data_IF_955131308289
#
_entry.id   IF_955131308289
#
_cell.length_a   1.000
_cell.length_b   1.000
_cell.length_c   1.000
_cell.angle_alpha   90.00
_cell.angle_beta   90.00
_cell.angle_gamma   90.00
#
_symmetry.space_group_name_H-M   'P 1'
#
loop_
_entity.id
_entity.type
_entity.pdbx_description
1 polymer ?
#
# COMPACT_ATOMS: atom_id res chain seq x y z
N UNK A 1 -10.59 -79.06 -54.17
CA UNK A 1 -10.76 -77.95 -54.42
C UNK A 1 -10.81 -76.88 -53.51
N UNK A 2 -10.58 -75.80 -53.77
CA UNK A 2 -9.34 -75.08 -52.56
C UNK A 2 -10.39 -73.69 -52.81
N UNK A 3 -10.73 -73.19 -51.09
CA UNK A 3 -11.47 -71.94 -50.63
C UNK A 3 -10.53 -71.19 -50.20
N UNK A 4 -9.84 -70.28 -50.65
CA UNK A 4 -8.71 -69.17 -49.96
C UNK A 4 -10.03 -67.84 -49.66
N UNK A 5 -10.12 -67.65 -48.36
CA UNK A 5 -10.47 -66.53 -47.54
C UNK A 5 -9.18 -65.46 -46.94
N UNK A 6 -8.95 -64.84 -48.09
CA UNK A 6 -8.79 -63.50 -48.24
C UNK A 6 -9.72 -62.76 -46.83
N UNK A 7 -8.40 -62.21 -45.29
CA UNK A 7 -9.02 -61.51 -44.47
C UNK A 7 -8.49 -60.17 -44.93
N UNK A 8 -9.32 -59.40 -45.63
CA UNK A 8 -9.09 -57.90 -45.58
C UNK A 8 -8.66 -57.05 -43.92
N UNK A 9 -7.69 -56.49 -43.88
CA UNK A 9 -6.95 -55.82 -42.61
C UNK A 9 -7.54 -54.21 -43.16
N UNK A 10 -8.39 -53.95 -42.15
CA UNK A 10 -8.59 -52.38 -42.28
C UNK A 10 -7.76 -51.55 -41.07
N UNK A 11 -6.91 -50.70 -41.91
CA UNK A 11 -5.74 -50.16 -41.13
C UNK A 11 -6.80 -48.31 -40.96
N UNK A 12 -7.02 -48.55 -39.42
CA UNK A 12 -7.36 -47.42 -38.62
C UNK A 12 -6.54 -46.72 -38.73
N UNK A 13 -6.59 -45.56 -39.56
CA UNK A 13 -5.67 -43.99 -39.11
C UNK A 13 -6.26 -43.65 -38.52
N UNK A 14 -6.33 -43.56 -36.95
CA UNK A 14 -6.57 -42.53 -35.73
C UNK A 14 -5.21 -41.13 -36.32
N UNK A 15 -5.97 -40.32 -36.37
CA UNK A 15 -5.54 -38.84 -36.39
C UNK A 15 -4.91 -37.94 -35.28
N UNK A 16 -3.36 -38.25 -35.38
CA UNK A 16 -3.01 -37.87 -33.71
C UNK A 16 -2.60 -36.44 -33.77
N UNK A 17 -3.70 -36.07 -33.60
CA UNK A 17 -3.94 -34.36 -32.82
C UNK A 17 -2.35 -33.89 -31.91
N UNK A 18 -1.68 -33.12 -32.33
CA UNK A 18 -0.47 -32.74 -31.48
C UNK A 18 -1.43 -32.65 -29.82
N UNK A 19 -0.80 -33.39 -28.86
CA UNK A 19 -1.35 -33.02 -27.66
C UNK A 19 -0.28 -31.29 -26.98
N UNK A 20 -1.22 -30.54 -26.93
CA UNK A 20 -0.66 -29.00 -26.61
C UNK A 20 -0.59 -29.02 -25.09
N UNK A 21 0.61 -29.64 -24.76
CA UNK A 21 0.92 -29.30 -23.13
C UNK A 21 0.42 -28.02 -23.21
N UNK A 22 -0.64 -27.94 -21.96
CA UNK A 22 -1.16 -26.72 -21.60
C UNK A 22 0.31 -25.95 -21.25
N UNK A 23 0.83 -24.31 -20.83
CA UNK A 23 0.97 -23.88 -20.12
C UNK A 23 1.77 -23.96 -18.92
N UNK A 24 2.84 -24.00 -18.18
CA UNK A 24 3.12 -24.69 -17.42
C UNK A 24 2.45 -23.64 -16.36
N UNK A 25 1.24 -24.43 -15.26
CA UNK A 25 0.36 -23.25 -14.81
C UNK A 25 1.29 -22.62 -13.89
N UNK A 26 1.40 -21.09 -14.30
CA UNK A 26 1.97 -20.06 -13.34
C UNK A 26 0.91 -20.19 -11.96
N UNK A 27 1.99 -20.14 -11.05
CA UNK A 27 1.49 -20.36 -9.40
C UNK A 27 0.56 -18.89 -9.27
N UNK A 28 -0.87 -19.27 -9.00
CA UNK A 28 -1.52 -17.72 -8.99
C UNK A 28 -1.09 -17.08 -7.81
N UNK A 29 -0.74 -15.76 -7.99
CA UNK A 29 -0.21 -15.14 -6.87
C UNK A 29 -0.32 -14.92 -5.50
N UNK A 30 0.34 -15.23 -4.40
CA UNK A 30 -0.07 -15.45 -3.48
C UNK A 30 -0.98 -14.73 -2.32
N UNK A 31 -1.01 -13.19 -2.87
CA UNK A 31 -1.86 -12.32 -2.27
C UNK A 31 -1.14 -12.38 -0.70
N UNK A 32 -0.44 -13.01 -0.50
CA UNK A 32 0.44 -13.21 1.04
C UNK A 32 0.78 -11.52 0.77
N UNK A 33 0.98 -10.45 2.99
CA UNK A 33 1.86 -9.28 2.55
C UNK A 33 3.14 -9.51 2.64
N UNK A 34 3.53 -8.85 1.71
CA UNK A 34 5.41 -8.71 2.06
C UNK A 34 5.78 -9.66 0.70
N UNK A 35 5.05 -10.65 -0.22
CA UNK A 35 5.84 -10.98 -1.32
C UNK A 35 5.85 -10.44 -2.59
N UNK A 36 7.70 -9.73 -2.58
CA UNK A 36 8.07 -8.85 -3.83
C UNK A 36 8.21 -9.95 -4.85
N UNK A 37 8.34 -11.72 -4.86
CA UNK A 37 8.45 -11.93 -6.25
C UNK A 37 7.81 -12.97 -6.86
N UNK A 38 6.58 -12.84 -6.23
CA UNK A 38 5.16 -14.26 -6.30
C UNK A 38 5.57 -15.47 -6.19
N UNK A 39 6.56 -15.76 -5.49
CA UNK A 39 6.90 -17.21 -5.03
C UNK A 39 6.07 -17.99 -3.57
N UNK A 40 5.11 -16.81 -3.61
CA UNK A 40 4.12 -17.28 -2.29
C UNK A 40 4.84 -17.62 -0.42
N UNK A 41 5.91 -16.40 -0.46
CA UNK A 41 6.24 -16.16 0.51
C UNK A 41 6.54 -14.97 1.16
N UNK A 42 6.30 -14.57 2.33
CA UNK A 42 7.00 -13.26 3.10
C UNK A 42 8.56 -13.09 2.75
N UNK A 43 9.23 -11.80 1.96
CA UNK A 43 10.05 -11.66 1.59
C UNK A 43 10.30 -10.37 3.14
N UNK A 44 11.46 -9.52 2.68
CA UNK A 44 11.73 -8.57 3.72
C UNK A 44 12.01 -7.29 3.07
N UNK A 45 11.37 -5.98 3.57
CA UNK A 45 12.16 -4.63 3.13
C UNK A 45 12.86 -4.13 4.11
N UNK A 46 14.02 -3.88 3.91
CA UNK A 46 14.89 -2.69 5.35
C UNK A 46 15.45 -1.50 4.48
N UNK A 47 14.73 -0.57 5.46
CA UNK A 47 15.29 0.82 4.80
C UNK A 47 16.87 1.36 5.74
N UNK A 48 17.82 1.52 4.85
CA UNK A 48 18.89 1.67 5.39
C UNK A 48 19.00 3.52 5.35
N UNK A 49 18.39 3.90 6.68
CA UNK A 49 18.30 5.61 6.77
C UNK A 49 19.90 6.35 6.46
N UNK A 50 21.28 5.31 6.30
CA UNK A 50 22.37 6.21 6.39
C UNK A 50 22.96 5.70 5.02
N UNK A 51 22.67 4.87 4.10
CA UNK A 51 23.27 4.77 3.03
C UNK A 51 22.19 4.62 2.12
N UNK A 52 21.87 5.90 1.71
CA UNK A 52 20.67 6.39 0.78
C UNK A 52 19.56 4.77 -0.54
N UNK A 53 19.40 3.82 0.43
CA UNK A 53 18.47 2.99 -0.39
C UNK A 53 17.65 2.13 0.87
N UNK A 54 16.56 1.53 -0.27
CA UNK A 54 15.94 0.28 0.57
C UNK A 54 16.89 -0.93 0.34
N UNK A 55 17.09 -2.09 0.84
CA UNK A 55 17.56 -3.60 0.76
C UNK A 55 16.24 -4.32 0.86
N UNK A 56 16.01 -5.39 -0.44
CA UNK A 56 14.97 -6.07 -0.20
C UNK A 56 16.20 -7.66 -0.40
N UNK A 57 15.04 -7.90 0.70
CA UNK A 57 15.39 -9.64 0.96
C UNK A 57 14.66 -10.29 0.28
N UNK A 58 14.80 -11.07 -0.45
CA UNK A 58 13.83 -12.82 -0.61
C UNK A 58 13.86 -13.66 0.18
N UNK A 59 12.57 -14.34 0.99
CA UNK A 59 12.62 -14.95 1.84
C UNK A 59 12.38 -16.77 1.30
N UNK A 60 12.22 -17.34 1.74
CA UNK A 60 11.81 -18.61 1.69
C UNK A 60 12.83 -19.90 2.31
N UNK A 61 12.04 -21.11 3.05
CA UNK A 61 12.18 -22.25 3.19
C UNK A 61 11.68 -22.29 4.65
N UNK A 62 11.06 -21.42 5.52
CA UNK A 62 10.39 -22.27 7.11
C UNK A 62 11.94 -22.00 7.87
N UNK A 63 11.86 -21.20 9.21
CA UNK A 63 12.84 -21.19 10.25
C UNK A 63 13.97 -20.99 9.98
N UNK A 64 14.32 -19.79 9.92
CA UNK A 64 15.76 -18.93 9.36
C UNK A 64 16.15 -18.97 8.29
N UNK A 65 15.13 -19.00 7.44
CA UNK A 65 16.25 -18.90 5.82
C UNK A 65 17.40 -17.81 5.70
N UNK A 66 18.07 -17.83 5.19
CA UNK A 66 19.07 -16.93 4.61
C UNK A 66 18.62 -15.99 3.54
N UNK A 67 18.55 -14.73 3.91
CA UNK A 67 18.32 -13.84 3.00
C UNK A 67 18.69 -14.15 1.51
N UNK A 68 18.28 -14.65 0.44
CA UNK A 68 18.57 -14.51 -0.67
C UNK A 68 18.21 -13.57 -1.65
N UNK A 69 19.45 -12.89 -2.21
CA UNK A 69 19.19 -12.15 -3.32
C UNK A 69 19.31 -10.75 -2.85
N UNK A 70 20.23 -9.84 -2.18
CA UNK A 70 19.93 -8.89 -2.21
C UNK A 70 20.07 -7.45 -3.76
N UNK A 71 18.91 -7.29 -3.64
CA UNK A 71 18.60 -6.08 -4.82
C UNK A 71 18.54 -4.70 -3.77
N UNK A 72 19.56 -4.26 -4.68
CA UNK A 72 19.46 -2.51 -3.83
C UNK A 72 18.69 -1.70 -4.57
N UNK A 73 17.73 -1.08 -4.18
CA UNK A 73 17.24 0.21 -4.71
C UNK A 73 17.67 1.22 -4.38
N UNK A 74 17.88 2.33 -5.57
CA UNK A 74 18.03 3.61 -5.54
C UNK A 74 17.43 4.32 -6.21
N UNK A 75 16.01 4.84 -5.96
CA UNK A 75 15.10 6.06 -6.44
C UNK A 75 16.02 6.88 -6.71
N UNK A 76 16.78 7.08 -7.89
CA UNK A 76 17.48 8.38 -8.58
C UNK A 76 18.05 9.25 -7.64
N UNK A 77 19.47 8.55 -7.79
CA UNK A 77 20.31 9.49 -7.70
C UNK A 77 21.26 9.57 -6.42
N UNK A 78 22.50 10.04 -6.15
CA UNK A 78 23.22 10.07 -5.27
C UNK A 78 22.52 11.06 -3.68
N UNK A 79 21.48 11.42 -3.76
CA UNK A 79 21.05 12.51 -2.85
C UNK A 79 19.98 12.03 -2.26
N UNK A 80 19.97 11.19 -1.33
CA UNK A 80 19.19 10.97 -0.06
C UNK A 80 17.65 11.01 -0.26
N UNK A 81 16.89 10.15 0.30
CA UNK A 81 15.42 9.81 0.66
C UNK A 81 15.57 10.09 2.04
N UNK A 82 15.52 10.77 2.80
CA UNK A 82 15.54 10.49 3.89
C UNK A 82 13.93 9.72 4.30
N UNK A 83 14.49 8.60 4.80
CA UNK A 83 13.37 7.07 4.96
C UNK A 83 12.46 7.67 5.99
N UNK A 84 10.77 7.92 5.62
CA UNK A 84 10.05 8.56 7.01
C UNK A 84 9.14 7.27 6.77
N UNK A 85 9.18 6.45 5.84
CA UNK A 85 7.76 5.27 6.01
C UNK A 85 8.40 4.32 4.83
N UNK A 86 7.98 3.26 5.02
CA UNK A 86 7.94 1.80 4.36
C UNK A 86 6.59 0.94 4.16
N UNK A 87 6.06 0.79 2.95
CA UNK A 87 4.91 -0.16 3.23
C UNK A 87 4.80 -0.47 1.81
N UNK A 88 4.14 -1.83 2.24
CA UNK A 88 3.98 -2.79 0.80
C UNK A 88 2.31 -2.97 0.83
N UNK A 89 2.33 -3.47 -0.75
CA UNK A 89 0.94 -3.82 -0.80
C UNK A 89 0.83 -3.87 -2.26
N UNK A 90 -0.01 -4.77 -3.20
CA UNK A 90 -0.46 -4.99 -4.59
C UNK A 90 -1.14 -4.00 -5.40
N UNK A 91 -0.04 -2.92 -5.47
CA UNK A 91 -0.91 -1.61 -6.00
C UNK A 91 -1.79 -1.82 -7.71
N UNK A 92 -0.79 -2.84 -8.64
CA UNK A 92 -0.32 -3.04 -9.85
C UNK A 92 -1.92 -3.63 -9.84
N UNK A 93 -2.11 -4.47 -9.50
CA UNK A 93 -3.30 -6.02 -9.46
C UNK A 93 -2.34 -7.61 -10.07
N UNK A 94 -1.35 -7.54 -10.43
CA UNK A 94 -0.73 -8.44 -10.62
C UNK A 94 -0.27 -9.65 -9.52
N UNK A 95 -1.03 -9.25 -8.12
CA UNK A 95 -0.20 -10.63 -7.16
C UNK A 95 0.74 -10.47 -6.59
N UNK A 96 1.61 -9.81 -7.12
CA UNK A 96 3.27 -9.56 -6.07
C UNK A 96 2.90 -8.03 -5.16
N UNK A 97 3.21 -8.15 -4.10
CA UNK A 97 3.51 -6.77 -3.55
C UNK A 97 4.39 -6.05 -4.02
N UNK A 98 4.12 -4.43 -3.96
CA UNK A 98 4.51 -3.39 -4.43
C UNK A 98 4.99 -3.10 -3.38
N UNK A 99 6.06 -2.02 -3.51
CA UNK A 99 6.83 -1.02 -2.31
C UNK A 99 6.71 0.27 -2.74
N UNK A 100 5.79 0.87 -1.31
CA UNK A 100 5.99 2.43 -1.53
C UNK A 100 6.80 2.57 -0.22
N UNK A 101 7.63 3.78 -0.88
CA UNK A 101 9.23 4.43 -0.06
C UNK A 101 8.63 5.64 0.14
N UNK A 102 7.77 6.06 1.57
CA UNK A 102 7.86 8.09 1.75
C UNK A 102 9.21 8.33 2.54
N UNK A 103 9.49 9.84 1.92
CA UNK A 103 10.90 10.11 2.30
C UNK A 103 10.76 11.77 1.68
N UNK A 104 12.02 12.23 2.34
CA UNK A 104 12.38 13.52 1.43
C UNK A 104 13.44 13.70 0.40
N UNK A 105 13.18 13.95 -0.86
CA UNK A 105 14.69 14.51 -1.39
C UNK A 105 15.25 15.45 -0.59
N UNK A 106 16.56 15.15 0.42
CA UNK A 106 17.16 16.49 0.74
C UNK A 106 17.67 17.31 -0.13
N UNK A 107 17.94 17.40 -1.74
CA UNK A 107 18.51 18.07 -2.48
C UNK A 107 17.75 19.38 -3.01
N UNK A 108 15.78 18.91 -2.88
CA UNK A 108 15.33 19.74 -3.68
C UNK A 108 13.98 20.05 -2.80
N UNK A 109 14.48 19.80 -1.31
CA UNK A 109 13.56 20.30 -0.27
C UNK A 109 12.29 19.14 -0.70
N UNK A 110 11.76 18.71 -1.78
CA UNK A 110 10.47 18.46 -1.99
C UNK A 110 10.41 16.63 -1.85
N UNK A 111 9.49 16.37 -1.25
CA UNK A 111 9.34 14.97 -0.61
C UNK A 111 8.58 14.46 -1.84
N UNK A 112 8.50 13.02 -1.70
CA UNK A 112 8.23 11.99 -2.19
C UNK A 112 7.54 10.79 -1.60
N UNK A 113 6.77 10.20 -2.41
CA UNK A 113 5.95 8.72 -2.69
C UNK A 113 6.72 8.51 -3.42
N UNK A 114 7.70 7.06 -3.27
CA UNK A 114 8.44 6.02 -4.70
C UNK A 114 7.57 4.55 -4.61
N UNK A 115 6.73 4.64 -5.55
CA UNK A 115 6.41 3.58 -6.10
C UNK A 115 7.28 2.23 -6.98
N UNK A 116 7.13 1.08 -6.04
CA UNK A 116 8.57 0.02 -7.18
C UNK A 116 7.50 -1.32 -6.77
N UNK A 117 7.34 -1.44 -8.58
CA UNK A 117 6.51 -2.50 -9.10
C UNK A 117 8.15 -3.55 -8.84
N UNK A 118 7.85 -4.91 -8.76
CA UNK A 118 8.85 -5.96 -8.87
C UNK A 118 9.05 -6.11 -10.74
N UNK A 119 10.02 -6.07 -11.18
CA UNK A 119 10.54 -6.13 -12.39
C UNK A 119 9.81 -4.85 -13.25
N UNK A 120 9.39 -3.67 -12.93
CA UNK A 120 8.42 -2.53 -13.08
C UNK A 120 9.67 -1.52 -12.77
N UNK A 121 9.88 -0.29 -13.55
CA UNK A 121 10.09 1.04 -13.40
C UNK A 121 9.95 1.97 -12.03
N UNK A 122 10.50 2.47 -10.97
CA UNK A 122 10.21 3.05 -9.88
C UNK A 122 9.76 4.36 -10.35
N UNK A 123 8.50 4.99 -9.48
CA UNK A 123 7.83 5.82 -10.23
C UNK A 123 7.80 6.61 -8.72
N UNK A 124 8.23 8.04 -8.93
CA UNK A 124 8.37 8.98 -7.98
C UNK A 124 6.77 9.70 -8.03
N UNK A 125 5.95 9.74 -7.19
CA UNK A 125 5.09 10.88 -6.87
C UNK A 125 5.61 11.94 -5.98
N UNK A 126 5.65 13.34 -6.37
CA UNK A 126 6.42 14.41 -6.09
C UNK A 126 4.73 15.10 -5.09
N UNK A 127 4.70 15.10 -4.62
CA UNK A 127 3.36 15.88 -3.61
C UNK A 127 4.28 17.45 -2.65
N UNK A 128 3.25 17.86 -3.05
CA UNK A 128 3.64 20.09 -3.00
C UNK A 128 3.55 19.90 -1.04
N UNK A 129 3.41 18.96 -0.28
CA UNK A 129 3.13 18.46 1.11
C UNK A 129 4.90 18.68 1.90
N UNK A 130 4.81 19.24 3.19
CA UNK A 130 5.77 19.39 4.42
C UNK A 130 6.55 18.21 4.41
N UNK A 131 7.40 18.20 5.72
CA UNK A 131 7.69 17.03 6.31
C UNK A 131 6.55 16.20 7.08
N UNK A 132 7.22 14.35 6.85
CA UNK A 132 6.03 13.92 7.69
C UNK A 132 5.36 12.49 7.55
N UNK A 133 5.90 12.15 6.22
CA UNK A 133 5.01 11.06 5.90
C UNK A 133 5.02 10.25 6.17
N UNK A 134 3.94 9.85 6.50
CA UNK A 134 2.70 8.36 7.01
C UNK A 134 2.06 7.70 5.48
N UNK A 135 2.75 6.56 4.92
CA UNK A 135 2.11 5.99 3.97
C UNK A 135 1.33 4.93 4.52
N UNK A 136 0.27 4.55 3.68
CA UNK A 136 -0.81 2.92 3.96
C UNK A 136 -1.23 2.48 2.61
N UNK A 137 -1.55 1.46 1.94
CA UNK A 137 -1.55 0.82 1.25
C UNK A 137 -2.69 -0.24 1.14
N UNK A 138 -3.68 -0.46 0.69
CA UNK A 138 -4.88 -0.83 0.78
C UNK A 138 -6.41 -0.72 -0.27
N UNK A 139 -7.10 -1.66 -0.46
CA UNK A 139 -7.83 -2.16 -1.85
C UNK A 139 -9.38 -0.62 -1.15
N UNK A 140 -9.33 0.24 -0.97
CA UNK A 140 -10.36 1.32 -0.67
C UNK A 140 -11.90 0.58 -1.13
N UNK A 141 -11.46 0.75 -2.86
CA UNK A 141 -12.80 0.50 -3.61
C UNK A 141 -13.34 -1.11 -3.88
N UNK A 142 -12.60 -2.02 -3.52
CA UNK A 142 -12.94 -3.51 -3.94
C UNK A 142 -12.08 -3.75 -5.14
N UNK A 143 -11.60 -3.24 -5.86
CA UNK A 143 -11.67 -3.62 -7.08
C UNK A 143 -10.42 -4.20 -7.50
N UNK A 144 -9.67 -4.82 -6.54
CA UNK A 144 -8.65 -6.09 -6.29
C UNK A 144 -7.31 -4.95 -6.66
N UNK A 145 -7.34 -4.09 -7.03
CA UNK A 145 -5.62 -3.43 -6.46
C UNK A 145 -5.79 -2.34 -5.44
N UNK A 146 -4.65 -2.04 -4.60
CA UNK A 146 -4.52 -1.63 -3.78
C UNK A 146 -4.05 0.26 -3.62
N UNK A 147 -5.02 0.83 -3.29
CA UNK A 147 -4.81 2.46 -3.77
C UNK A 147 -3.75 2.90 -2.66
N UNK A 148 -2.90 4.10 -2.56
CA UNK A 148 -2.23 4.04 -1.42
C UNK A 148 -3.11 5.51 -0.55
N UNK A 149 -2.62 5.79 0.45
CA UNK A 149 -3.02 6.71 1.93
C UNK A 149 -1.75 7.55 1.78
N UNK A 150 -1.35 9.17 2.01
CA UNK A 150 -0.48 9.72 2.37
C UNK A 150 -0.56 11.03 3.58
N UNK A 151 0.18 10.46 4.71
CA UNK A 151 -0.17 11.46 5.50
C UNK A 151 0.57 12.77 5.61
N UNK A 152 0.41 13.62 5.08
CA UNK A 152 1.25 15.11 5.58
C UNK A 152 0.65 15.80 6.77
N UNK A 153 1.43 15.64 8.06
CA UNK A 153 1.41 15.73 8.87
C UNK A 153 1.67 17.36 9.61
N UNK A 154 2.46 17.94 8.31
CA UNK A 154 2.60 19.25 8.24
C UNK A 154 2.29 20.65 7.14
N UNK A 155 1.13 19.82 7.06
CA UNK A 155 0.29 20.33 5.67
C UNK A 155 -0.30 22.09 6.34
N UNK A 156 -0.16 22.81 5.69
CA UNK A 156 -0.76 24.33 5.83
C UNK A 156 -2.59 24.29 6.01
N UNK A 157 -3.27 24.63 6.27
CA UNK A 157 -4.32 24.15 5.80
C UNK A 157 -5.43 26.07 5.91
N UNK A 158 -5.10 27.02 4.81
CA UNK A 158 -5.06 28.22 5.43
C UNK A 158 -4.07 29.17 5.75
N UNK A 159 -4.43 29.51 6.68
CA UNK A 159 -3.40 30.26 7.68
C UNK A 159 -3.13 29.40 9.10
N UNK A 160 -3.43 27.86 9.10
CA UNK A 160 -3.17 27.20 9.91
C UNK A 160 -1.89 26.44 9.73
N UNK A 161 -0.78 26.66 10.40
CA UNK A 161 0.63 26.28 10.33
C UNK A 161 0.63 24.96 10.89
N UNK A 162 0.78 23.91 10.01
CA UNK A 162 0.57 22.55 10.76
C UNK A 162 -0.11 21.51 11.09
N UNK A 163 -1.49 21.92 10.81
CA UNK A 163 -2.95 21.52 10.74
C UNK A 163 -2.66 19.83 10.19
N UNK A 164 -2.16 19.26 9.42
CA UNK A 164 -2.27 18.13 8.35
C UNK A 164 -3.23 18.08 7.46
N UNK A 165 -2.96 16.80 6.89
CA UNK A 165 -3.79 16.31 5.71
C UNK A 165 -3.48 15.08 5.36
N UNK A 166 -4.49 14.26 4.83
CA UNK A 166 -4.09 13.11 4.03
C UNK A 166 -4.32 13.19 2.62
N UNK A 167 -3.47 12.51 1.81
CA UNK A 167 -4.19 11.98 0.38
C UNK A 167 -4.32 10.89 0.17
N UNK A 168 -5.68 10.56 -0.82
CA UNK A 168 -5.63 9.17 -1.36
C UNK A 168 -4.70 9.13 -3.14
N UNK A 169 -4.54 8.82 -3.35
CA UNK A 169 -4.05 8.05 -4.63
C UNK A 169 -4.26 6.96 -4.77
N UNK A 170 -5.62 6.77 -6.07
CA UNK A 170 -6.12 5.89 -6.41
C UNK A 170 -5.24 4.85 -7.42
N UNK A 171 -5.67 3.50 -7.02
CA UNK A 171 -4.42 2.55 -8.23
C UNK A 171 -5.78 2.73 -9.54
N UNK A 172 -4.77 3.01 -10.64
CA UNK A 172 -5.34 2.56 -11.95
C UNK A 172 -4.81 1.14 -12.28
N UNK A 173 -5.23 1.06 -13.59
CA UNK A 173 -4.70 -0.34 -14.55
C UNK A 173 -3.32 -0.43 -14.38
N UNK A 174 -2.58 0.23 -14.62
CA UNK A 174 -1.03 0.54 -14.70
C UNK A 174 0.06 0.78 -13.29
N UNK A 175 -1.29 1.10 -12.18
CA UNK A 175 -0.64 1.21 -10.70
C UNK A 175 -0.99 2.53 -10.37
N UNK A 176 -0.72 3.24 -9.44
CA UNK A 176 -0.99 4.50 -9.17
C UNK A 176 -1.53 5.51 -10.20
N UNK A 177 -2.90 6.07 -10.14
CA UNK A 177 -3.13 7.39 -10.54
C UNK A 177 -3.69 8.82 -10.08
N UNK A 178 -2.32 9.16 -10.11
CA UNK A 178 -2.27 10.79 -9.32
C UNK A 178 -3.14 11.70 -9.61
N UNK A 179 -3.52 11.50 -10.90
CA UNK A 179 -4.62 12.58 -11.76
C UNK A 179 -5.86 12.31 -10.90
N UNK A 180 -6.38 11.36 -10.16
CA UNK A 180 -7.26 11.12 -9.50
C UNK A 180 -7.26 11.31 -8.51
N UNK A 181 -6.43 11.77 -7.26
CA UNK A 181 -6.40 11.98 -5.96
C UNK A 181 -7.11 13.01 -5.45
N UNK A 182 -7.12 12.33 -4.03
CA UNK A 182 -8.57 13.33 -3.57
C UNK A 182 -8.03 13.61 -2.00
N UNK A 183 -8.16 14.34 -0.66
CA UNK A 183 -7.53 14.37 0.19
C UNK A 183 -8.65 15.05 1.18
N UNK A 184 -7.99 14.60 2.71
CA UNK A 184 -9.13 15.18 3.63
C UNK A 184 -8.35 15.89 4.76
N UNK A 185 -8.74 16.60 5.48
CA UNK A 185 -8.28 17.61 6.44
C UNK A 185 -9.35 17.61 7.36
N UNK A 186 -9.23 18.10 9.14
CA UNK A 186 -10.43 18.20 9.97
C UNK A 186 -11.66 19.05 9.20
N UNK A 187 -11.51 20.58 8.39
CA UNK A 187 -12.31 21.05 7.78
C UNK A 187 -13.10 20.62 6.57
N UNK A 188 -12.69 19.28 6.10
CA UNK A 188 -13.06 18.69 5.31
C UNK A 188 -14.65 18.29 5.95
N UNK A 189 -15.81 18.58 4.52
CA UNK A 189 -17.31 18.56 5.09
C UNK A 189 -17.49 16.55 5.23
N UNK A 190 -18.32 17.11 7.17
CA UNK A 190 -18.40 15.35 7.42
C UNK A 190 -17.62 14.93 7.97
N UNK A 191 -16.62 15.13 7.97
CA UNK A 191 -15.28 15.13 9.36
C UNK A 191 -15.36 15.58 10.26
N UNK A 192 -15.86 14.74 11.14
CA UNK A 192 -15.57 15.75 12.47
C UNK A 192 -14.62 16.76 13.24
N UNK A 193 -14.84 18.03 13.73
CA UNK A 193 -13.41 18.76 14.16
C UNK A 193 -13.88 19.70 13.02
N UNK A 194 -12.14 21.04 13.54
CA UNK A 194 -12.10 21.51 12.81
C UNK A 194 -10.77 21.62 13.08
N UNK A 195 -9.76 22.12 11.31
CA UNK A 195 -8.41 22.01 11.86
C UNK A 195 -7.50 23.52 12.84
N UNK A 196 -6.81 22.91 13.19
CA UNK A 196 -6.48 24.16 14.28
C UNK A 196 -4.92 24.03 13.83
N UNK A 197 -4.27 25.10 14.57
CA UNK A 197 -2.26 25.41 14.47
C UNK A 197 -1.85 24.03 15.08
N UNK A 198 -1.12 23.34 14.29
CA UNK A 198 -0.19 22.01 15.06
C UNK A 198 -1.13 20.84 15.41
N UNK A 199 -2.81 20.65 14.86
CA UNK A 199 -3.37 19.45 14.79
C UNK A 199 -2.28 18.16 14.38
N UNK A 200 -1.61 18.33 13.08
CA UNK A 200 -0.87 17.42 12.90
C UNK A 200 -1.56 16.20 12.41
N UNK A 201 -3.06 16.75 11.58
CA UNK A 201 -3.55 15.63 11.46
C UNK A 201 -3.26 14.74 9.69
N UNK A 202 -3.11 13.60 9.50
CA UNK A 202 -2.42 12.65 8.94
C UNK A 202 -0.79 12.12 9.57
N UNK A 203 -0.74 12.34 11.02
CA UNK A 203 -0.06 11.79 11.35
C UNK A 203 0.63 10.57 11.25
N UNK A 204 0.17 9.30 11.41
CA UNK A 204 -0.33 8.06 11.13
C UNK A 204 -1.14 7.77 10.02
N UNK A 205 -1.35 7.06 9.51
CA UNK A 205 -2.57 6.50 8.14
C UNK A 205 -2.49 5.56 8.75
N UNK A 206 -3.89 4.43 8.01
CA UNK A 206 -3.78 3.50 8.19
C UNK A 206 -5.01 2.54 7.18
N UNK A 207 -4.51 1.72 6.54
CA UNK A 207 -5.55 1.26 5.15
C UNK A 207 -6.20 -0.42 5.75
N UNK A 208 -7.06 -0.58 6.15
CA UNK A 208 -7.63 -2.08 6.46
C UNK A 208 -9.13 -2.20 6.38
N UNK A 209 -9.39 -3.27 5.99
CA UNK A 209 -10.87 -3.55 6.29
C UNK A 209 -11.43 -3.98 7.39
N UNK A 210 -11.70 -3.00 7.76
CA UNK A 210 -12.05 -2.96 9.82
C UNK A 210 -13.49 -3.56 9.39
N UNK A 211 -14.02 -3.67 8.97
CA UNK A 211 -15.54 -4.10 9.19
C UNK A 211 -16.09 -5.20 8.20
N UNK A 212 -15.17 -5.56 7.62
CA UNK A 212 -14.73 -7.12 7.09
C UNK A 212 -15.88 -6.78 5.43
N UNK A 213 -16.21 -5.66 4.88
CA UNK A 213 -17.19 -5.82 3.80
C UNK A 213 -16.54 -6.00 2.22
N UNK A 214 -14.67 -6.05 2.28
CA UNK A 214 -13.89 -6.14 1.22
C UNK A 214 -13.47 -4.89 1.00
N UNK A 215 -13.32 -3.71 1.75
CA UNK A 215 -13.03 -2.54 1.31
C UNK A 215 -11.95 -2.00 2.07
N UNK A 216 -11.00 -1.28 2.19
CA UNK A 216 -10.14 -1.09 3.26
C UNK A 216 -10.72 0.47 3.91
N UNK A 217 -10.75 0.35 4.82
CA UNK A 217 -11.59 1.84 5.35
C UNK A 217 -10.10 2.47 5.91
N UNK A 218 -10.04 4.07 6.13
CA UNK A 218 -8.83 5.03 6.30
C UNK A 218 -9.19 5.19 8.12
N UNK A 219 -8.18 4.85 9.05
CA UNK A 219 -7.89 5.19 10.47
C UNK A 219 -6.84 6.41 9.64
N UNK A 220 -6.57 7.77 10.32
CA UNK A 220 -5.81 8.79 10.46
C UNK A 220 -6.03 9.65 11.88
N UNK A 221 -4.53 9.48 12.38
CA UNK A 221 -4.26 10.21 13.51
C UNK A 221 -3.90 11.38 13.30
N UNK A 222 -3.94 12.49 14.53
CA UNK A 222 -3.45 13.65 14.69
C UNK A 222 -3.57 13.94 16.17
N UNK A 223 -2.24 13.84 16.15
CA UNK A 223 -1.20 13.99 17.69
C UNK A 223 -1.56 14.90 18.55
N UNK A 224 -1.47 16.21 17.40
CA UNK A 224 -1.41 17.55 18.41
C UNK A 224 -3.13 17.90 18.60
N UNK A 225 -3.88 17.57 18.28
CA UNK A 225 -5.55 17.70 18.18
C UNK A 225 -6.02 18.21 19.90
N UNK A 226 -6.78 18.88 20.38
CA UNK A 226 -7.02 19.65 21.93
C UNK A 226 -5.78 19.71 22.75
N UNK A 227 -4.71 20.71 22.45
CA UNK A 227 -3.51 20.71 23.06
C UNK A 227 -2.72 19.48 23.09
N UNK A 228 -2.53 18.43 22.33
CA UNK A 228 -1.63 17.95 22.31
C UNK A 228 -2.71 16.39 23.05
N UNK A 229 -3.72 16.56 23.43
CA UNK A 229 -4.55 15.48 23.72
C UNK A 229 -4.88 13.81 22.77
N UNK A 230 -4.52 14.69 21.11
CA UNK A 230 -4.80 13.72 20.59
C UNK A 230 -5.80 13.19 19.72
N UNK A 231 -6.22 13.20 18.58
CA UNK A 231 -7.29 12.21 18.12
C UNK A 231 -7.21 11.34 17.05
N UNK A 232 -8.14 10.58 16.83
CA UNK A 232 -8.06 9.73 15.42
C UNK A 232 -9.58 9.50 14.73
N UNK A 233 -9.50 9.58 13.59
CA UNK A 233 -10.59 9.71 12.65
C UNK A 233 -10.58 8.41 11.84
N UNK A 234 -11.98 7.88 11.96
CA UNK A 234 -12.29 6.33 11.11
C UNK A 234 -12.82 7.28 9.72
N UNK A 235 -12.54 6.77 8.59
CA UNK A 235 -13.32 6.67 6.94
C UNK A 235 -13.64 5.56 6.12
N UNK A 236 -14.96 5.22 6.26
CA UNK A 236 -15.46 3.98 5.59
C UNK A 236 -14.71 3.97 3.95
N UNK A 237 -14.03 2.99 3.13
CA UNK A 237 -14.02 2.51 2.26
C UNK A 237 -15.35 2.43 0.97
N UNK A 238 -15.93 2.66 -0.21
CA UNK A 238 -16.89 2.37 -0.88
C UNK A 238 -16.46 1.95 -2.40
N UNK A 239 -17.11 1.28 -3.36
CA UNK A 239 -16.96 0.74 -4.28
C UNK A 239 -16.88 2.46 -5.08
N UNK A 240 -15.90 3.33 -4.66
CA UNK A 240 -15.69 4.33 -5.50
C UNK A 240 -14.73 5.37 -4.46
N UNK A 241 -14.40 5.00 -3.35
CA UNK A 241 -13.26 6.42 -2.67
C UNK A 241 -14.03 6.05 -1.00
N UNK A 242 -13.46 6.52 -0.27
CA UNK A 242 -13.76 7.30 1.34
C UNK A 242 -15.03 7.54 1.27
N UNK A 243 -15.51 7.56 2.28
CA UNK A 243 -16.61 8.57 2.60
C UNK A 243 -16.76 8.92 3.69
N UNK A 244 -17.29 10.46 3.70
CA UNK A 244 -17.24 11.52 4.79
C UNK A 244 -18.64 10.82 5.72
N UNK A 245 -19.40 10.14 5.54
CA UNK A 245 -20.90 10.28 5.83
C UNK A 245 -20.29 8.93 6.73
N UNK A 246 -20.66 9.53 8.06
CA UNK A 246 -20.43 8.43 9.09
C UNK A 246 -19.26 8.05 9.65
N UNK A 247 -18.37 9.18 9.28
CA UNK A 247 -16.96 8.93 9.95
C UNK A 247 -17.36 9.42 11.64
N UNK A 248 -16.50 8.35 12.16
CA UNK A 248 -16.02 8.26 13.55
C UNK A 248 -14.91 9.25 13.97
N UNK A 249 -14.77 9.77 14.73
CA UNK A 249 -13.45 10.10 15.85
C UNK A 249 -13.21 9.93 17.35
N UNK A 250 -12.59 9.21 17.63
CA UNK A 250 -12.18 9.55 18.93
C UNK A 250 -10.71 10.36 19.71
N UNK A 251 -11.39 11.15 21.16
CA UNK A 251 -10.18 11.74 20.87
C UNK A 251 -9.39 10.84 22.83
N UNK A 252 -8.72 11.72 23.45
CA UNK A 252 -8.48 11.03 24.96
C UNK A 252 -9.69 10.99 25.59
N UNK A 253 -10.06 12.10 25.80
CA UNK A 253 -11.09 11.86 26.90
C UNK A 253 -12.77 11.02 26.51
N UNK A 254 -12.87 10.66 25.35
CA UNK A 254 -13.96 10.54 24.80
C UNK A 254 -13.72 8.49 25.08
N UNK A 255 -12.68 8.16 25.34
CA UNK A 255 -11.87 6.57 25.12
C UNK A 255 -11.22 6.86 27.40
N UNK A 256 -11.79 7.62 27.67
CA UNK A 256 -12.17 7.74 29.22
C UNK A 256 -10.18 7.93 29.63
N UNK A 257 -9.42 7.77 28.46
CA UNK A 257 -7.57 8.12 28.98
C UNK A 257 -8.01 9.55 29.65
N UNK A 258 -7.38 10.07 30.19
CA UNK A 258 -7.06 11.24 31.26
C UNK A 258 -5.87 12.21 30.37
N UNK A 259 -5.96 13.43 30.62
CA UNK A 259 -5.30 14.72 29.59
C UNK A 259 -3.90 13.94 30.00
N UNK A 260 -3.10 13.75 28.31
CA UNK A 260 -1.79 13.71 27.83
C UNK A 260 -1.62 12.54 27.78
N UNK A 261 -2.35 11.37 26.80
CA UNK A 261 -1.85 10.47 26.20
C UNK A 261 -1.73 11.03 24.56
N UNK A 262 -0.19 10.22 24.52
CA UNK A 262 -0.37 10.45 23.09
C UNK A 262 -0.52 8.70 22.00
N UNK A 263 -2.19 9.19 21.86
CA UNK A 263 -2.00 7.54 20.79
C UNK A 263 -1.45 7.63 19.83
N UNK A 264 -0.33 6.60 19.31
CA UNK A 264 0.29 6.52 18.07
C UNK A 264 -0.61 4.91 17.79
N UNK A 265 -0.86 5.00 16.08
CA UNK A 265 -1.00 3.78 15.64
C UNK A 265 -0.13 3.11 15.25
N UNK A 266 -0.31 1.85 16.21
CA UNK A 266 0.63 0.80 16.20
C UNK A 266 0.41 -0.09 14.86
N UNK A 267 1.58 -1.55 14.56
CA UNK A 267 1.03 -2.24 13.58
C UNK A 267 -0.26 -2.74 13.70
N UNK A 268 -1.43 -2.97 12.93
CA UNK A 268 -2.82 -4.30 13.09
C UNK A 268 -2.44 -5.01 13.78
N UNK A 269 -2.88 -5.55 15.28
CA UNK A 269 -3.28 -7.20 15.77
C UNK A 269 -4.02 -7.54 14.47
N UNK A 270 -2.99 -8.66 13.32
CA UNK A 270 -4.32 -9.41 12.92
C UNK A 270 -4.37 -10.56 13.36
N UNK A 271 -5.72 -10.97 13.42
CA UNK A 271 -6.36 -12.27 14.31
C UNK A 271 -7.30 -13.24 13.43
#
# INVERSE_FOLDING_TARGET
MRIRTTALAALLAAGLAPLTLAAPATAAPSGLPGDFNGDGRDDLAVGAGNYNGVSLYLGGTGKGSTLAGRTGFAPGGRNALGLDSLTAGDIDGDGTDDLVIGGGNLATVARQAVYLSPGGSARTFAGEAGPGYATAVGDIDGDGRADLAVGARHETIGSKEYAGSVTVVPAGTTGLSPGTSYSYQQDTAGVPGTSERDDQFGTAVQLTDTNRDGKADLAVGAPGENAHDGALWFLKGTSTRLTTKGVVSFGAASIGLGAHPQPELSTPITG
#
